data_IF_539315973896
#
_entry.id   IF_539315973896
#
_cell.length_a   1.000
_cell.length_b   1.000
_cell.length_c   1.000
_cell.angle_alpha   90.00
_cell.angle_beta   90.00
_cell.angle_gamma   90.00
#
_symmetry.space_group_name_H-M   'P 1'
#
loop_
_entity.id
_entity.type
_entity.pdbx_description
1 polymer ?
#
# COMPACT_ATOMS: atom_id res chain seq x y z
N UNK A 1 -9.42 -8.16 -8.73
CA UNK A 1 -7.97 -7.68 -8.06
C UNK A 1 -8.22 -6.61 -8.28
N UNK A 2 -7.59 -5.72 -7.41
CA UNK A 2 -7.91 -3.95 -7.47
C UNK A 2 -7.20 -3.76 -8.58
N UNK A 3 -6.96 -2.68 -9.26
CA UNK A 3 -5.99 -1.78 -10.15
C UNK A 3 -5.26 -0.95 -9.58
N UNK A 4 -3.97 -0.94 -9.83
CA UNK A 4 -3.14 0.58 -9.47
C UNK A 4 -3.74 1.68 -10.07
N UNK A 5 -3.67 3.12 -9.14
CA UNK A 5 -3.51 4.01 -10.19
C UNK A 5 -3.20 4.54 -10.97
N UNK A 6 -4.05 4.87 -12.05
CA UNK A 6 -3.68 5.75 -13.18
C UNK A 6 -4.00 6.97 -13.24
N UNK A 7 -3.37 7.77 -13.91
CA UNK A 7 -3.44 9.25 -14.03
C UNK A 7 -5.04 9.46 -14.44
N UNK A 8 -5.55 10.13 -13.01
CA UNK A 8 -7.04 10.53 -13.37
C UNK A 8 -8.11 9.92 -12.56
N UNK A 9 -7.51 8.20 -12.15
CA UNK A 9 -8.53 7.30 -11.65
C UNK A 9 -7.60 7.08 -10.10
N UNK A 10 -8.66 7.10 -8.91
CA UNK A 10 -8.12 6.29 -7.44
C UNK A 10 -8.23 5.04 -7.86
N UNK A 11 -7.24 4.77 -6.81
CA UNK A 11 -6.13 3.27 -6.88
C UNK A 11 -5.04 3.60 -5.66
N UNK A 12 -4.18 1.98 -5.59
CA UNK A 12 -3.27 2.22 -5.07
C UNK A 12 -2.13 2.50 -5.79
N UNK A 13 -0.87 3.08 -4.96
CA UNK A 13 0.57 3.31 -5.99
C UNK A 13 1.57 2.51 -5.44
N UNK A 14 1.88 2.22 -5.55
CA UNK A 14 3.35 1.01 -5.28
C UNK A 14 4.47 1.73 -5.72
N UNK A 15 5.57 1.75 -4.40
CA UNK A 15 6.98 2.67 -4.88
C UNK A 15 8.11 1.25 -4.09
N UNK A 16 9.07 1.72 -4.64
CA UNK A 16 10.32 1.12 -3.87
C UNK A 16 10.33 1.71 -2.60
N UNK A 17 10.43 0.51 -1.62
CA UNK A 17 10.86 0.99 -0.33
C UNK A 17 12.62 1.34 -0.36
N UNK A 18 12.92 2.21 1.04
CA UNK A 18 14.46 1.76 1.55
C UNK A 18 15.10 0.54 1.50
N UNK A 19 13.65 -0.25 1.99
CA UNK A 19 14.27 -1.47 2.75
C UNK A 19 14.27 -2.29 1.37
N UNK A 20 15.67 -3.48 0.82
CA UNK A 20 15.42 -4.13 0.03
C UNK A 20 14.67 -4.86 -0.50
N UNK A 21 14.01 -5.25 -1.68
CA UNK A 21 12.88 -6.12 -1.99
C UNK A 21 11.38 -5.79 -1.20
N UNK A 22 11.25 -4.36 -0.40
CA UNK A 22 10.14 -4.19 0.13
C UNK A 22 9.64 -3.24 -1.04
N UNK A 23 8.10 -3.07 -1.12
CA UNK A 23 7.71 -2.07 -1.49
C UNK A 23 6.54 -1.58 -0.60
N UNK A 24 6.03 0.07 -0.79
CA UNK A 24 5.34 0.80 -0.17
C UNK A 24 4.23 1.12 -0.77
N UNK A 25 3.43 0.86 -0.42
CA UNK A 25 1.76 0.61 -1.49
C UNK A 25 1.42 2.12 -0.17
N UNK A 26 0.56 2.75 -1.16
CA UNK A 26 -0.41 4.21 -0.91
C UNK A 26 -1.58 4.19 -1.68
N UNK A 27 -3.34 4.44 -0.47
CA UNK A 27 -3.59 4.83 -1.57
C UNK A 27 -3.72 6.17 -2.89
N UNK A 28 -4.26 6.69 -3.60
CA UNK A 28 -3.95 8.12 -4.15
C UNK A 28 -5.10 8.79 -3.22
N UNK A 29 -5.08 9.96 -3.68
CA UNK A 29 -5.52 11.06 -2.69
C UNK A 29 -6.89 11.47 -3.07
N UNK A 30 -7.42 11.04 -4.63
CA UNK A 30 -8.52 11.28 -5.43
C UNK A 30 -9.63 9.80 -4.33
N UNK A 31 -8.71 9.29 -3.38
CA UNK A 31 -9.99 8.10 -2.45
C UNK A 31 -10.42 8.66 -1.58
N UNK A 32 -10.10 10.08 -1.19
CA UNK A 32 -10.82 10.76 -0.25
C UNK A 32 -10.69 10.24 1.58
N UNK A 33 -11.54 10.20 2.51
CA UNK A 33 -11.41 9.59 3.51
C UNK A 33 -11.65 7.70 3.75
N UNK A 34 -11.99 7.46 2.52
CA UNK A 34 -11.96 6.00 1.89
C UNK A 34 -10.28 5.54 2.28
N UNK A 35 -9.75 6.30 1.87
CA UNK A 35 -7.80 6.06 1.44
C UNK A 35 -7.38 5.31 2.91
N UNK A 36 -8.17 5.22 4.18
CA UNK A 36 -7.48 4.49 4.99
C UNK A 36 -8.08 3.02 4.97
N UNK A 37 -9.75 2.85 4.95
CA UNK A 37 -10.56 1.56 4.79
C UNK A 37 -9.50 0.86 2.95
N UNK A 38 -9.73 1.51 2.27
CA UNK A 38 -9.01 0.85 0.97
C UNK A 38 -6.92 0.58 1.16
N UNK A 39 -6.15 1.40 1.98
CA UNK A 39 -5.23 0.38 2.59
C UNK A 39 -5.25 -0.76 3.29
N UNK A 40 -5.55 -0.54 4.41
CA UNK A 40 -6.29 -2.11 5.27
C UNK A 40 -6.69 -3.21 3.81
N UNK A 41 -7.58 -2.86 3.20
CA UNK A 41 -8.06 -3.86 2.68
C UNK A 41 -7.13 -4.37 1.47
N UNK A 42 -5.90 -3.66 1.09
CA UNK A 42 -4.44 -3.67 0.74
C UNK A 42 -3.90 -4.70 1.22
N UNK A 43 -3.44 -4.03 2.39
CA UNK A 43 -2.50 -5.05 3.64
C UNK A 43 -3.58 -6.04 3.65
N UNK A 44 -4.49 -6.70 3.86
CA UNK A 44 -5.70 -8.23 3.99
C UNK A 44 -5.31 -9.08 2.71
N UNK A 45 -5.13 -8.06 1.87
CA UNK A 45 -5.01 -9.27 0.44
C UNK A 45 -3.28 -9.70 0.20
N UNK A 46 -2.71 -8.87 0.55
CA UNK A 46 -1.09 -8.64 0.36
C UNK A 46 -0.96 -10.00 1.99
N UNK A 47 -1.45 -9.69 2.47
CA UNK A 47 -1.26 -10.82 3.71
C UNK A 47 -1.88 -12.27 3.58
N UNK A 48 -3.13 -12.50 2.81
CA UNK A 48 -3.36 -13.38 1.99
C UNK A 48 -2.39 -14.16 1.31
N UNK A 49 -1.81 -13.27 0.42
CA UNK A 49 -0.48 -13.65 -1.00
C UNK A 49 0.37 -14.04 -0.12
N UNK A 50 0.72 -14.49 1.56
CA UNK A 50 2.06 -14.66 2.47
C UNK A 50 2.81 -13.67 2.70
N UNK A 51 2.58 -12.21 2.30
CA UNK A 51 3.37 -11.07 2.36
C UNK A 51 3.53 -10.54 3.78
N UNK A 52 4.86 -9.86 3.66
CA UNK A 52 4.57 -9.89 5.76
C UNK A 52 4.47 -8.19 5.28
N UNK A 53 3.38 -7.62 5.72
CA UNK A 53 2.83 -5.83 5.93
C UNK A 53 2.90 -5.60 7.03
N UNK A 54 3.02 -4.54 7.07
CA UNK A 54 3.58 -3.57 7.79
C UNK A 54 2.88 -1.88 7.89
N UNK A 55 2.22 -1.21 8.58
CA UNK A 55 1.72 0.15 8.33
C UNK A 55 2.61 0.67 9.07
N UNK A 56 3.01 2.69 7.85
CA UNK A 56 3.22 3.47 8.76
C UNK A 56 2.90 4.24 8.13
N UNK A 57 3.16 5.49 8.81
CA UNK A 57 2.71 6.72 8.57
C UNK A 57 4.16 7.54 7.66
N UNK A 58 4.25 8.03 6.59
CA UNK A 58 5.43 9.00 5.94
C UNK A 58 5.33 10.61 6.72
N UNK A 59 6.38 10.75 6.13
CA UNK A 59 6.83 12.28 6.18
C UNK A 59 5.44 13.70 6.97
N UNK A 60 4.60 12.96 5.79
CA UNK A 60 3.20 14.10 5.60
C UNK A 60 2.61 13.60 6.98
N UNK A 61 2.85 12.74 7.42
CA UNK A 61 1.81 12.47 8.13
C UNK A 61 0.70 11.58 7.26
N UNK A 62 0.62 10.73 6.45
CA UNK A 62 -0.02 10.02 5.56
C UNK A 62 0.07 8.28 5.41
N UNK A 63 -0.76 7.97 6.40
CA UNK A 63 -0.55 6.27 6.30
C UNK A 63 -0.18 5.65 5.04
N UNK A 64 0.63 4.82 5.14
CA UNK A 64 1.76 3.86 4.36
C UNK A 64 1.50 2.37 4.33
N UNK A 65 1.66 1.52 3.11
CA UNK A 65 1.93 0.10 3.45
C UNK A 65 3.06 -0.25 3.53
N UNK A 66 4.25 -0.86 3.98
CA UNK A 66 4.79 -1.34 3.29
C UNK A 66 4.94 -3.15 3.82
N UNK A 67 4.88 -3.77 2.24
CA UNK A 67 5.40 -4.98 2.35
C UNK A 67 6.58 -5.24 1.63
N UNK A 68 6.90 -6.28 2.29
CA UNK A 68 7.69 -7.13 2.24
C UNK A 68 7.43 -8.82 1.57
N UNK A 69 8.33 -9.34 0.64
CA UNK A 69 8.02 -10.65 0.37
C UNK A 69 8.21 -11.77 1.83
N UNK A 70 7.40 -12.89 1.75
CA UNK A 70 7.28 -13.89 2.70
C UNK A 70 8.84 -14.09 2.43
N UNK A 71 9.55 -14.10 3.72
CA UNK A 71 11.27 -14.58 4.20
C UNK A 71 11.07 -16.72 4.19
N UNK A 72 11.69 -16.53 2.97
CA UNK A 72 12.25 -17.80 2.37
C UNK A 72 12.46 -19.04 3.19
#
# INVERSE_FOLDING_TARGET
GRVPAIAGRGGYVVRESPQPEAVEVRVAEAAGAESGRETARCAEALEAAGWQVSEHADRRGKRVVIASPPRR
#
